data_IF_189807524926
#
_entry.id   IF_189807524926
#
_cell.length_a   1.000
_cell.length_b   1.000
_cell.length_c   1.000
_cell.angle_alpha   90.00
_cell.angle_beta   90.00
_cell.angle_gamma   90.00
#
_symmetry.space_group_name_H-M   'P 1'
#
loop_
_entity.id
_entity.type
_entity.pdbx_description
1 polymer ?
#
# COMPACT_ATOMS: atom_id res chain seq x y z
N UNK A 1 1.93 -0.04 -10.26
CA UNK A 1 1.60 2.09 -10.82
C UNK A 1 2.07 2.02 -8.54
N UNK A 2 3.25 2.66 -8.40
CA UNK A 2 3.89 3.42 -6.80
C UNK A 2 2.73 4.48 -6.79
N UNK A 3 1.48 4.31 -6.15
CA UNK A 3 0.89 5.24 -4.99
C UNK A 3 1.66 6.23 -4.00
N UNK A 4 2.51 5.90 -3.65
CA UNK A 4 2.90 6.34 -2.12
C UNK A 4 2.96 6.02 -1.14
N UNK A 5 3.32 6.31 0.03
CA UNK A 5 3.23 5.27 1.31
C UNK A 5 2.01 5.83 2.36
N UNK A 6 1.89 5.04 3.08
CA UNK A 6 1.21 5.85 4.35
C UNK A 6 1.63 5.03 5.73
N UNK A 7 1.47 5.85 6.79
CA UNK A 7 2.36 5.67 7.79
C UNK A 7 1.22 5.87 8.87
N UNK A 8 0.26 6.30 8.88
CA UNK A 8 -0.69 6.87 10.35
C UNK A 8 -2.22 5.62 9.78
N UNK A 9 -3.00 6.00 10.48
CA UNK A 9 -4.13 5.20 11.15
C UNK A 9 -4.00 4.01 11.14
N UNK A 10 -2.99 3.74 11.93
CA UNK A 10 -2.73 2.26 12.23
C UNK A 10 -2.70 2.17 13.77
N UNK A 11 -3.89 1.41 14.48
CA UNK A 11 -3.66 1.08 15.71
C UNK A 11 -2.78 -0.61 16.06
N UNK A 12 -2.53 -0.82 16.97
CA UNK A 12 -1.61 -1.91 17.38
C UNK A 12 -1.85 -3.55 17.11
N UNK A 13 -3.14 -3.41 17.10
CA UNK A 13 -3.64 -4.72 16.45
C UNK A 13 -3.82 -5.07 15.29
N UNK A 14 -4.22 -3.84 14.48
CA UNK A 14 -3.88 -4.06 12.86
C UNK A 14 -2.75 -4.20 12.60
N UNK A 15 -1.70 -3.35 13.01
CA UNK A 15 -0.29 -3.51 13.27
C UNK A 15 -0.03 -5.37 12.90
N UNK A 16 -0.43 -5.62 14.00
CA UNK A 16 0.21 -7.32 14.14
C UNK A 16 -0.28 -7.85 13.37
N UNK A 17 -1.97 -7.68 12.88
CA UNK A 17 -2.51 -8.33 11.72
C UNK A 17 -1.76 -8.47 10.56
N UNK A 18 -1.52 -6.85 9.95
CA UNK A 18 -0.84 -7.07 8.62
C UNK A 18 0.70 -7.21 8.56
N UNK A 19 1.32 -7.49 9.45
CA UNK A 19 2.85 -7.91 9.66
C UNK A 19 2.91 -9.63 9.59
N UNK A 20 1.83 -10.06 10.53
CA UNK A 20 1.18 -11.68 10.12
C UNK A 20 1.05 -12.11 8.76
N UNK A 21 -0.04 -11.35 7.97
CA UNK A 21 -0.32 -11.58 6.78
C UNK A 21 0.55 -11.12 5.59
N UNK A 22 1.30 -9.86 5.73
CA UNK A 22 2.37 -9.64 4.82
C UNK A 22 3.48 -10.47 4.81
N UNK A 23 3.99 -11.03 6.00
CA UNK A 23 5.33 -12.29 5.95
C UNK A 23 5.43 -12.95 4.61
N UNK A 24 3.76 -13.54 4.96
CA UNK A 24 3.76 -15.25 4.18
C UNK A 24 3.38 -14.42 2.69
N UNK A 25 3.38 -13.37 1.94
CA UNK A 25 3.49 -12.69 1.53
C UNK A 25 5.14 -12.18 0.64
N UNK A 26 6.14 -12.68 0.93
CA UNK A 26 7.41 -11.72 1.11
C UNK A 26 7.63 -12.01 -0.45
N UNK A 27 8.45 -11.49 -0.80
CA UNK A 27 9.03 -11.52 -2.89
C UNK A 27 10.55 -10.89 -2.43
N UNK A 28 11.34 -11.62 -3.00
CA UNK A 28 12.47 -11.29 -3.74
C UNK A 28 12.61 -9.89 -3.86
N UNK A 29 11.87 -9.41 -5.48
CA UNK A 29 12.10 -8.35 -6.33
C UNK A 29 10.81 -7.26 -6.03
N UNK A 30 10.62 -6.25 -6.33
CA UNK A 30 9.51 -5.27 -6.12
C UNK A 30 8.41 -5.88 -7.10
N UNK A 31 7.43 -5.81 -6.56
CA UNK A 31 5.89 -5.80 -7.71
C UNK A 31 5.90 -4.84 -8.27
N UNK A 32 6.30 -3.77 -7.89
CA UNK A 32 5.27 -2.63 -8.53
C UNK A 32 6.00 -2.54 -10.58
N UNK A 33 5.25 -2.26 -11.07
CA UNK A 33 5.98 -1.82 -12.26
C UNK A 33 6.37 -0.51 -12.78
N UNK A 34 6.03 0.54 -12.05
CA UNK A 34 7.07 1.89 -12.24
C UNK A 34 8.18 1.60 -11.12
N UNK A 35 8.74 2.25 -11.30
CA UNK A 35 10.10 2.63 -10.01
C UNK A 35 9.51 3.07 -9.22
N UNK A 36 10.25 2.80 -7.96
CA UNK A 36 10.03 3.21 -6.50
C UNK A 36 11.18 3.75 -6.24
N UNK A 37 10.65 5.17 -5.56
CA UNK A 37 11.66 6.12 -5.00
C UNK A 37 13.15 5.23 -4.37
N UNK A 38 13.96 5.13 -4.75
CA UNK A 38 15.26 4.76 -3.87
C UNK A 38 15.06 4.75 -2.75
N UNK A 39 14.75 5.61 -1.79
CA UNK A 39 14.31 6.30 -0.59
C UNK A 39 14.00 5.15 0.20
N UNK A 40 12.91 4.90 -0.38
CA UNK A 40 11.86 3.92 -0.44
C UNK A 40 11.97 1.92 -0.63
N UNK A 41 12.41 2.42 -1.53
CA UNK A 41 13.22 0.81 -1.86
C UNK A 41 14.20 0.21 -0.86
N UNK A 42 15.18 1.26 0.00
CA UNK A 42 16.05 0.80 0.64
C UNK A 42 15.52 0.47 2.18
N UNK A 43 15.75 -0.80 1.70
CA UNK A 43 15.42 -1.78 3.07
C UNK A 43 13.55 -1.79 3.21
N UNK A 44 12.99 -2.48 1.99
CA UNK A 44 11.37 -2.46 1.98
C UNK A 44 11.73 -4.03 1.87
N UNK A 45 10.46 -4.45 2.48
CA UNK A 45 10.22 -5.74 2.16
C UNK A 45 9.39 -6.06 1.08
N UNK A 46 9.17 -6.58 0.13
CA UNK A 46 8.78 -6.94 -1.16
C UNK A 46 7.30 -7.92 -0.97
N UNK A 47 5.89 -7.46 -0.73
CA UNK A 47 5.45 -8.50 -1.06
C UNK A 47 4.46 -8.98 -2.30
N UNK A 48 3.98 -10.03 -2.50
CA UNK A 48 2.94 -10.47 -3.10
C UNK A 48 1.61 -9.47 -3.53
N UNK A 49 1.54 -8.53 -4.33
CA UNK A 49 0.51 -7.68 -4.29
C UNK A 49 -1.44 -8.37 -4.02
N UNK A 50 -1.31 -8.82 -3.26
CA UNK A 50 -2.71 -9.93 -3.10
C UNK A 50 -3.66 -9.23 -1.84
N UNK A 51 -3.39 -8.13 -1.04
CA UNK A 51 -4.12 -7.64 -0.37
C UNK A 51 -4.54 -5.98 -0.63
N UNK A 52 -5.76 -5.87 -0.29
CA UNK A 52 -6.76 -4.57 -0.49
C UNK A 52 -6.64 -3.94 0.42
N UNK A 53 -6.46 -2.73 0.92
CA UNK A 53 -6.62 -2.33 1.74
C UNK A 53 -6.76 -0.79 1.19
N UNK A 54 -7.96 0.08 2.32
CA UNK A 54 -8.37 1.09 2.28
C UNK A 54 -7.66 2.38 3.34
N UNK A 55 -7.62 3.71 2.26
CA UNK A 55 -6.76 4.62 2.18
C UNK A 55 -7.56 5.83 2.27
N UNK A 56 -7.86 6.71 3.21
CA UNK A 56 -8.61 8.03 3.48
C UNK A 56 -6.75 9.05 2.77
N UNK A 57 -7.27 9.79 1.52
CA UNK A 57 -6.46 10.70 1.37
C UNK A 57 -6.80 11.93 0.76
N UNK A 58 -5.94 13.45 1.16
CA UNK A 58 -6.40 14.36 0.54
C UNK A 58 -6.75 15.08 -1.05
N UNK A 59 -6.02 14.56 -1.75
CA UNK A 59 -5.35 14.74 -3.35
C UNK A 59 -4.66 13.88 -3.80
N UNK A 60 -4.61 13.72 -5.31
CA UNK A 60 -4.01 13.06 -5.84
C UNK A 60 -2.69 14.05 -6.25
N UNK A 61 -1.65 13.71 -6.09
CA UNK A 61 -0.48 14.99 -6.85
C UNK A 61 -0.63 14.70 -7.97
N UNK A 62 0.12 15.55 -9.15
CA UNK A 62 0.84 15.17 -10.37
C UNK A 62 1.62 14.47 -10.95
N UNK A 63 2.64 14.14 -9.79
CA UNK A 63 3.07 12.98 -10.17
C UNK A 63 2.37 11.38 -9.56
N UNK A 64 0.58 11.40 -9.77
CA UNK A 64 0.57 10.24 -9.29
C UNK A 64 0.52 9.32 -7.82
N UNK A 65 0.54 10.36 -7.11
CA UNK A 65 0.72 9.59 -5.69
C UNK A 65 -0.51 10.41 -4.77
N UNK A 66 -0.37 9.29 -3.39
CA UNK A 66 -1.99 9.71 -2.59
C UNK A 66 -1.08 11.35 -1.39
N UNK A 67 -1.48 11.94 -1.35
CA UNK A 67 -1.25 13.42 -0.45
C UNK A 67 -1.75 13.27 0.68
N UNK A 68 -0.88 13.14 1.93
CA UNK A 68 -1.60 12.65 3.49
C UNK A 68 -2.48 11.45 3.46
N UNK A 69 -1.73 10.20 2.81
CA UNK A 69 -2.80 9.36 3.49
C UNK A 69 -3.30 8.81 4.68
N UNK A 70 -4.03 8.34 4.91
CA UNK A 70 -3.86 7.46 6.31
C UNK A 70 -4.85 6.31 6.09
N UNK A 71 -4.45 5.15 6.94
CA UNK A 71 -4.53 3.76 6.80
C UNK A 71 -6.43 4.05 7.14
N UNK A 72 -7.36 3.15 6.52
CA UNK A 72 -8.47 2.70 6.93
C UNK A 72 -8.96 1.51 7.15
N UNK A 73 -7.99 0.37 6.72
CA UNK A 73 -8.24 -0.95 7.16
C UNK A 73 -8.25 -2.21 5.79
N UNK A 74 -7.82 -2.94 6.04
CA UNK A 74 -8.09 -4.16 5.17
C UNK A 74 -9.50 -4.45 4.58
N UNK A 75 -9.76 -4.49 3.18
CA UNK A 75 -10.71 -4.87 2.09
C UNK A 75 -10.58 -6.62 2.07
N UNK A 76 -11.00 -7.27 2.64
CA UNK A 76 -11.18 -8.76 2.49
C UNK A 76 -12.42 -9.06 1.23
N UNK A 77 -13.14 -8.11 1.13
CA UNK A 77 -14.36 -8.43 0.41
C UNK A 77 -13.67 -7.71 -1.12
N UNK A 78 -12.47 -7.49 -1.26
CA UNK A 78 -12.14 -6.60 -2.71
C UNK A 78 -10.63 -7.84 -3.01
N UNK A 79 -11.01 -7.33 -4.79
CA UNK A 79 -9.55 -8.36 -4.94
C UNK A 79 -8.77 -6.95 -6.08
N UNK A 80 -7.27 -7.47 -6.08
CA UNK A 80 -6.33 -6.71 -6.12
C UNK A 80 -6.28 -5.91 -7.78
N UNK A 81 -7.00 -6.94 -8.64
CA UNK A 81 -7.83 -6.83 -10.28
C UNK A 81 -8.48 -5.61 -10.07
N UNK A 82 -9.54 -5.50 -9.20
CA UNK A 82 -10.91 -4.29 -9.12
C UNK A 82 -10.23 -3.33 -9.09
N UNK A 83 -8.83 -2.97 -8.13
CA UNK A 83 -8.63 -1.60 -7.90
C UNK A 83 -8.37 -0.50 -8.59
N UNK A 84 -9.03 0.12 -9.05
CA UNK A 84 -8.57 1.63 -9.80
C UNK A 84 -8.25 2.66 -9.39
N UNK A 85 -7.96 3.94 -9.88
CA UNK A 85 -7.38 5.19 -9.30
C UNK A 85 -9.02 6.09 -8.83
N UNK A 86 -9.26 6.28 -7.55
CA UNK A 86 -10.39 6.99 -7.03
C UNK A 86 -10.48 7.98 -8.28
N UNK A 87 -11.44 8.46 -8.49
CA UNK A 87 -11.80 9.54 -8.96
C UNK A 87 -11.94 10.78 -8.47
N UNK A 88 -11.40 11.51 -9.01
CA UNK A 88 -11.60 13.24 -8.10
C UNK A 88 -12.84 13.79 -8.16
#
# INVERSE_FOLDING_TARGET
MFAGSVGTGFDRAELARLTARLSELEMARSPFVSEVPRERARGARWVRPELVGEVAFRQWTADGRLRFPTWRGLRPDRVPGEVRRADG
#
